data_IF_414440882605
#
_entry.id   IF_414440882605
#
_cell.length_a   1.000
_cell.length_b   1.000
_cell.length_c   1.000
_cell.angle_alpha   90.00
_cell.angle_beta   90.00
_cell.angle_gamma   90.00
#
_symmetry.space_group_name_H-M   'P 1'
#
loop_
_entity.id
_entity.type
_entity.pdbx_description
1 polymer ?
#
# COMPACT_ATOMS: atom_id res chain seq x y z
N UNK A 1 7.56 6.80 -15.97
CA UNK A 1 6.90 6.46 -14.71
C UNK A 1 7.57 8.03 -13.97
N UNK A 2 8.37 9.04 -14.24
CA UNK A 2 8.61 10.19 -13.89
C UNK A 2 7.70 10.41 -13.10
N UNK A 3 6.33 11.01 -13.96
CA UNK A 3 5.37 12.06 -13.19
C UNK A 3 4.53 11.76 -12.59
N UNK A 4 4.49 9.47 -12.38
CA UNK A 4 3.73 9.42 -10.61
C UNK A 4 4.75 9.65 -9.68
N UNK A 5 6.22 9.32 -9.81
CA UNK A 5 6.85 9.77 -8.62
C UNK A 5 6.97 11.11 -8.70
N UNK A 6 7.32 12.04 -9.25
CA UNK A 6 7.82 13.29 -9.19
C UNK A 6 5.99 14.03 -8.06
N UNK A 7 4.25 13.73 -9.03
CA UNK A 7 3.65 14.27 -8.42
C UNK A 7 3.47 13.44 -6.82
N UNK A 8 3.36 11.93 -6.69
CA UNK A 8 3.59 11.59 -5.46
C UNK A 8 4.52 11.61 -4.50
N UNK A 9 5.96 12.39 -4.63
CA UNK A 9 6.76 12.38 -3.91
C UNK A 9 6.69 14.04 -3.27
N UNK A 10 5.95 14.62 -4.23
CA UNK A 10 5.25 16.38 -3.39
C UNK A 10 4.63 16.08 -2.67
N UNK A 11 3.48 15.20 -3.64
CA UNK A 11 2.08 15.21 -2.21
C UNK A 11 2.28 14.68 -1.42
N UNK A 12 3.61 13.62 -1.06
CA UNK A 12 4.06 13.07 0.14
C UNK A 12 4.69 13.94 1.24
N UNK A 13 5.73 14.54 0.40
CA UNK A 13 6.13 16.04 1.64
C UNK A 13 5.15 16.99 1.51
N UNK A 14 4.32 17.64 1.19
CA UNK A 14 3.33 18.52 1.16
C UNK A 14 2.48 17.73 2.55
N UNK A 15 1.89 16.85 2.25
CA UNK A 15 1.20 16.02 3.29
C UNK A 15 1.75 15.86 4.71
N UNK A 16 2.78 15.32 4.47
CA UNK A 16 3.95 15.56 5.97
C UNK A 16 4.45 16.54 6.35
N UNK A 17 4.24 17.92 5.66
CA UNK A 17 4.28 19.23 6.30
C UNK A 17 3.26 19.84 6.93
N UNK A 18 2.09 19.74 5.96
CA UNK A 18 0.81 20.19 5.97
C UNK A 18 0.23 19.40 7.36
N UNK A 19 0.65 18.53 7.97
CA UNK A 19 0.23 16.85 9.06
C UNK A 19 0.70 17.90 10.27
N UNK A 20 2.29 18.34 10.03
CA UNK A 20 3.26 18.89 11.51
C UNK A 20 2.91 19.84 11.56
N UNK A 21 2.53 20.94 10.98
CA UNK A 21 2.57 22.65 11.04
C UNK A 21 0.56 22.39 11.65
N UNK A 22 -0.56 21.78 10.98
CA UNK A 22 -1.92 21.98 11.04
C UNK A 22 -2.43 20.73 11.98
N UNK A 23 -1.58 19.90 11.99
CA UNK A 23 -2.31 18.19 12.50
C UNK A 23 -3.01 17.78 12.00
N UNK A 24 -3.21 18.29 10.87
CA UNK A 24 -4.54 17.94 9.53
C UNK A 24 -4.08 15.79 9.49
N UNK A 25 -4.93 15.06 9.27
CA UNK A 25 -5.02 13.59 8.44
C UNK A 25 -5.04 13.73 6.97
N UNK A 26 -5.66 14.65 6.42
CA UNK A 26 -5.90 14.69 5.27
C UNK A 26 -5.55 13.07 3.95
N UNK A 27 -6.88 12.25 4.67
CA UNK A 27 -7.26 10.85 4.05
C UNK A 27 -6.19 10.35 4.74
N UNK A 28 -4.88 10.65 5.14
CA UNK A 28 -4.14 9.37 5.06
C UNK A 28 -2.05 10.15 4.39
N UNK A 29 -1.43 9.53 4.55
CA UNK A 29 -0.27 10.08 4.31
C UNK A 29 -0.15 9.86 2.68
N UNK A 30 -0.74 8.75 2.49
CA UNK A 30 -0.57 8.15 0.62
C UNK A 30 -2.14 8.10 0.03
N UNK A 31 -3.11 8.36 0.43
CA UNK A 31 -4.43 8.17 0.07
C UNK A 31 -4.10 9.36 -1.22
N UNK A 32 -4.14 10.63 -0.50
CA UNK A 32 -4.21 11.56 -1.82
C UNK A 32 -3.54 11.97 -2.86
N UNK A 33 -2.35 11.88 -2.73
CA UNK A 33 -1.06 11.77 -3.82
C UNK A 33 -0.98 10.36 -4.73
N UNK A 34 -1.59 9.30 -3.90
CA UNK A 34 -2.15 8.08 -4.63
C UNK A 34 -3.34 8.32 -5.69
N UNK A 35 -3.83 8.82 -4.96
CA UNK A 35 -5.28 9.21 -5.53
C UNK A 35 -5.04 10.09 -7.23
N UNK A 36 -4.48 11.22 -7.16
CA UNK A 36 -4.22 12.24 -8.15
C UNK A 36 -3.50 11.19 -9.50
N UNK A 37 -2.30 10.56 -9.26
CA UNK A 37 -1.84 9.73 -9.80
C UNK A 37 -3.22 8.68 -10.93
N UNK A 38 -3.80 7.87 -9.66
CA UNK A 38 -5.11 7.38 -10.41
C UNK A 38 -5.88 8.15 -11.42
N UNK A 39 -6.45 9.20 -10.71
CA UNK A 39 -7.26 10.16 -11.53
C UNK A 39 -6.82 10.42 -12.91
N UNK A 40 -5.35 10.74 -12.74
CA UNK A 40 -4.77 11.18 -13.71
C UNK A 40 -4.59 9.56 -15.03
N UNK A 41 -4.72 8.54 -14.46
CA UNK A 41 -4.66 7.19 -15.44
C UNK A 41 -5.94 7.14 -15.59
N UNK A 42 -6.85 6.91 -14.75
CA UNK A 42 -8.57 6.86 -15.13
C UNK A 42 -9.20 7.52 -14.43
N UNK A 43 -9.90 8.58 -15.61
CA UNK A 43 -10.81 9.96 -14.92
C UNK A 43 -12.19 9.06 -13.89
N UNK A 44 -12.11 7.97 -14.18
CA UNK A 44 -13.33 7.00 -13.13
C UNK A 44 -13.18 6.75 -11.99
N UNK A 45 -11.63 6.58 -11.79
CA UNK A 45 -10.75 6.47 -10.40
C UNK A 45 -11.38 7.42 -9.00
N UNK A 46 -11.96 8.41 -9.72
CA UNK A 46 -12.25 9.48 -8.56
C UNK A 46 -13.30 9.84 -7.95
N UNK A 47 -14.27 9.47 -8.89
CA UNK A 47 -16.34 8.86 -8.26
C UNK A 47 -16.49 7.83 -8.01
N UNK A 48 -15.49 6.62 -7.90
CA UNK A 48 -15.30 5.58 -7.83
C UNK A 48 -14.79 5.89 -6.28
N UNK A 49 -13.85 6.49 -6.03
CA UNK A 49 -12.83 6.87 -4.84
C UNK A 49 -14.21 7.84 -4.01
N UNK A 50 -14.56 8.30 -4.68
CA UNK A 50 -15.70 9.39 -3.30
C UNK A 50 -16.72 8.52 -2.84
N UNK A 51 -17.46 8.33 -3.71
CA UNK A 51 -18.72 7.52 -3.47
C UNK A 51 -18.18 6.42 -2.79
N UNK A 52 -17.28 5.34 -2.33
CA UNK A 52 -16.56 4.56 -1.83
C UNK A 52 -15.94 5.25 -0.14
N UNK A 53 -15.54 6.30 -0.51
CA UNK A 53 -15.38 6.68 1.15
C UNK A 53 -16.09 7.52 1.76
N UNK A 54 -17.82 7.76 0.95
CA UNK A 54 -18.79 7.78 1.50
C UNK A 54 -19.46 7.19 1.79
N UNK A 55 -19.43 6.13 1.93
CA UNK A 55 -20.02 4.43 1.57
C UNK A 55 -19.53 4.03 2.98
N UNK A 56 -17.99 3.96 3.30
CA UNK A 56 -17.09 3.46 4.55
C UNK A 56 -16.86 4.42 5.45
N UNK A 57 -17.15 5.95 4.80
CA UNK A 57 -17.90 7.10 6.33
C UNK A 57 -19.33 6.46 6.88
N UNK A 58 -19.88 6.20 6.32
CA UNK A 58 -21.64 5.59 6.84
C UNK A 58 -21.05 4.69 7.48
N UNK A 59 -20.81 3.45 6.69
CA UNK A 59 -20.89 2.20 7.28
C UNK A 59 -19.98 1.95 8.56
N UNK A 60 -19.00 2.82 8.48
CA UNK A 60 -18.65 2.84 9.76
C UNK A 60 -18.96 3.46 10.60
N UNK A 61 -19.68 4.60 10.40
CA UNK A 61 -20.82 5.26 11.84
C UNK A 61 -21.68 4.27 12.33
N UNK A 62 -22.52 3.41 11.13
CA UNK A 62 -23.37 2.64 11.75
C UNK A 62 -22.67 1.49 12.62
N UNK A 63 -21.65 1.19 12.50
CA UNK A 63 -20.86 -0.37 13.08
C UNK A 63 -20.45 0.57 14.30
N UNK A 64 -20.02 2.21 14.53
CA UNK A 64 -19.38 2.19 15.64
C UNK A 64 -20.55 2.77 16.79
N UNK A 65 -22.08 3.05 16.02
CA UNK A 65 -22.87 3.22 17.05
C UNK A 65 -23.34 1.89 17.68
N UNK A 66 -23.20 0.56 16.91
CA UNK A 66 -23.56 -0.73 16.88
C UNK A 66 -23.15 -1.57 18.14
N UNK A 67 -21.51 -1.50 17.75
CA UNK A 67 -20.42 -2.82 18.41
C UNK A 67 -19.24 -2.09 18.81
N UNK A 68 -19.28 -1.05 19.06
CA UNK A 68 -18.23 -0.04 20.69
C UNK A 68 -16.66 -0.63 19.79
N UNK A 69 -16.56 -0.72 18.67
CA UNK A 69 -15.51 -0.91 17.96
C UNK A 69 -14.50 0.35 17.72
N UNK A 70 -13.52 0.16 18.14
CA UNK A 70 -12.82 1.23 18.19
C UNK A 70 -11.35 1.20 17.74
N UNK A 71 -10.83 2.03 17.49
CA UNK A 71 -9.05 1.84 17.36
C UNK A 71 -8.80 1.21 15.95
N UNK A 72 -7.72 0.35 16.30
CA UNK A 72 -7.83 -0.76 14.79
C UNK A 72 -8.85 -1.41 13.95
N UNK A 73 -9.82 -2.13 14.93
CA UNK A 73 -10.91 -2.92 14.73
C UNK A 73 -11.32 -2.15 14.08
N UNK A 74 -11.53 -0.58 14.11
CA UNK A 74 -12.42 0.56 13.42
C UNK A 74 -11.59 0.74 12.04
N UNK A 75 -10.01 0.70 11.94
CA UNK A 75 -9.53 0.55 10.77
C UNK A 75 -9.50 -0.74 10.06
N UNK A 76 -9.83 -1.75 10.40
CA UNK A 76 -9.71 -3.22 9.50
C UNK A 76 -11.59 -2.95 9.20
N UNK A 77 -12.39 -2.74 9.43
CA UNK A 77 -13.80 -2.51 9.42
C UNK A 77 -13.85 -1.52 8.19
N UNK A 78 -13.32 -0.45 8.33
CA UNK A 78 -12.93 0.75 7.39
C UNK A 78 -12.60 0.36 5.59
N UNK A 79 -11.18 -0.29 6.18
CA UNK A 79 -10.80 -1.20 4.78
C UNK A 79 -11.59 -1.97 3.98
N UNK A 80 -11.95 -3.10 5.29
CA UNK A 80 -13.09 -3.89 4.39
C UNK A 80 -14.43 -3.69 3.75
N UNK A 81 -14.88 -2.30 4.64
CA UNK A 81 -16.06 -1.66 3.94
C UNK A 81 -15.37 -0.84 2.73
N UNK A 82 -14.80 -0.18 2.96
CA UNK A 82 -14.45 0.62 1.30
C UNK A 82 -13.49 -0.15 0.56
N UNK A 83 -13.13 -1.53 -0.16
CA UNK A 83 -12.39 -2.36 -0.30
C UNK A 83 -13.41 -3.53 -0.95
N UNK A 84 -14.45 -3.50 0.00
CA UNK A 84 -15.79 -4.63 -0.37
C UNK A 84 -16.83 -3.90 -1.40
N UNK A 85 -17.07 -2.85 -0.57
CA UNK A 85 -18.32 -2.24 -0.67
C UNK A 85 -18.12 -2.33 -2.86
N UNK A 86 -16.89 -1.49 -3.12
CA UNK A 86 -17.05 -1.29 -4.60
C UNK A 86 -17.08 -2.55 -5.34
N UNK A 87 -15.90 -3.61 -4.44
CA UNK A 87 -16.37 -4.40 -5.23
C UNK A 87 -17.37 -5.58 -5.78
N UNK A 88 -18.03 -5.72 -4.13
CA UNK A 88 -19.44 -5.94 -5.13
C UNK A 88 -20.24 -5.88 -5.82
N UNK A 89 -20.52 -4.46 -5.51
CA UNK A 89 -20.75 -3.86 -7.09
C UNK A 89 -20.39 -3.79 -8.34
N UNK A 90 -19.02 -4.51 -8.20
CA UNK A 90 -18.16 -4.25 -9.68
C UNK A 90 -18.44 -6.20 -9.88
N UNK A 91 -18.46 -7.06 -9.18
CA UNK A 91 -19.02 -8.07 -9.16
C UNK A 91 -20.55 -8.96 -9.70
N UNK A 92 -21.64 -7.44 -9.24
CA UNK A 92 -22.72 -7.58 -9.22
C UNK A 92 -23.38 -6.95 -10.35
N UNK A 93 -22.92 -5.89 -10.62
CA UNK A 93 -23.35 -5.18 -11.58
C UNK A 93 -22.46 -4.80 -12.76
N UNK A 94 -20.81 -5.69 -12.58
CA UNK A 94 -20.01 -5.56 -13.49
C UNK A 94 -20.52 -5.66 -15.31
N UNK A 95 -20.93 -6.71 -15.27
CA UNK A 95 -21.24 -6.87 -16.84
C UNK A 95 -22.46 -5.73 -17.90
N UNK A 96 -22.76 -4.51 -16.64
CA UNK A 96 -23.29 -3.37 -17.33
C UNK A 96 -22.25 -2.48 -17.34
N UNK A 97 -21.43 -2.21 -16.90
CA UNK A 97 -20.14 -1.15 -16.59
C UNK A 97 -18.99 -1.09 -17.71
N UNK A 98 -18.71 0.34 -18.24
CA UNK A 98 -17.71 0.05 -19.16
C UNK A 98 -16.78 -0.41 -18.56
N UNK A 99 -15.54 -0.94 -19.83
CA UNK A 99 -14.63 -1.85 -19.84
C UNK A 99 -13.25 -1.53 -19.08
N UNK A 100 -13.23 0.02 -19.35
CA UNK A 100 -12.53 1.22 -18.55
C UNK A 100 -12.72 1.27 -16.45
N UNK A 101 -14.18 1.30 -16.43
CA UNK A 101 -14.52 0.86 -15.03
C UNK A 101 -14.23 -0.40 -14.47
N UNK A 102 -14.15 -1.07 -15.24
CA UNK A 102 -13.10 -2.77 -15.00
C UNK A 102 -11.89 -3.11 -14.85
N UNK A 103 -11.15 -1.74 -14.81
CA UNK A 103 -9.74 -1.53 -14.23
C UNK A 103 -8.97 -1.01 -13.47
N UNK A 104 -10.14 -1.24 -12.76
CA UNK A 104 -10.28 -0.33 -11.52
C UNK A 104 -8.68 -0.94 -10.70
N UNK A 105 -7.80 -0.19 -10.51
CA UNK A 105 -6.16 -1.28 -10.01
C UNK A 105 -6.55 -1.04 -8.02
N UNK A 106 -6.73 -2.77 -7.81
CA UNK A 106 -7.20 -3.16 -6.35
C UNK A 106 -6.40 -2.01 -5.34
N UNK A 107 -5.07 -1.31 -5.23
CA UNK A 107 -4.60 -0.76 -4.62
C UNK A 107 -5.33 0.45 -3.78
N UNK A 108 -6.24 1.13 -5.10
CA UNK A 108 -7.03 2.07 -4.92
C UNK A 108 -8.14 2.05 -4.08
N UNK A 109 -8.39 0.85 -4.38
CA UNK A 109 -9.91 -0.05 -3.51
C UNK A 109 -9.53 0.44 -1.86
N UNK A 110 -8.41 0.14 -1.16
CA UNK A 110 -8.29 0.11 0.21
C UNK A 110 -8.18 1.63 0.99
N UNK A 111 -7.98 2.52 -0.25
CA UNK A 111 -7.34 3.81 -0.36
C UNK A 111 -8.48 4.82 0.39
N UNK A 112 -10.10 4.27 -0.11
CA UNK A 112 -11.58 4.92 0.52
C UNK A 112 -11.34 4.67 1.90
N UNK A 113 -11.42 3.36 2.20
CA UNK A 113 -11.23 2.89 3.61
C UNK A 113 -10.77 3.64 4.96
N UNK A 114 -9.61 3.96 4.05
CA UNK A 114 -8.70 4.80 4.94
C UNK A 114 -8.53 6.23 4.83
N UNK A 115 -9.02 6.68 4.03
CA UNK A 115 -10.10 7.73 4.30
C UNK A 115 -10.68 8.26 5.48
N UNK A 116 -12.11 7.90 4.99
CA UNK A 116 -13.11 7.45 5.63
C UNK A 116 -12.27 7.40 7.32
N UNK A 117 -11.89 6.57 7.33
CA UNK A 117 -11.66 6.28 9.01
C UNK A 117 -10.80 7.51 9.64
N UNK A 118 -10.02 7.88 8.75
CA UNK A 118 -8.68 9.15 8.82
C UNK A 118 -9.86 10.16 9.50
N UNK A 119 -10.42 10.20 8.41
CA UNK A 119 -11.81 11.58 8.47
C UNK A 119 -12.52 11.31 9.70
N UNK A 120 -13.14 10.12 10.47
CA UNK A 120 -13.65 10.10 11.21
C UNK A 120 -12.96 10.40 12.75
N UNK A 121 -11.31 10.20 12.81
CA UNK A 121 -10.78 10.25 13.76
C UNK A 121 -10.45 11.76 13.51
N UNK A 122 -10.59 12.60 13.46
CA UNK A 122 -10.59 14.22 13.55
C UNK A 122 -11.72 14.40 14.36
N UNK A 123 -11.11 14.92 14.72
CA UNK A 123 -11.96 16.65 15.97
C UNK A 123 -12.95 16.89 15.37
N UNK A 124 -13.85 17.07 15.19
CA UNK A 124 -14.81 17.85 14.29
C UNK A 124 -14.96 19.47 13.78
N UNK A 125 -14.19 20.46 14.76
CA UNK A 125 -13.11 21.41 14.82
C UNK A 125 -12.47 21.40 12.69
N UNK A 126 -11.93 20.71 13.01
CA UNK A 126 -10.50 20.42 11.93
C UNK A 126 -11.29 19.87 10.64
N UNK A 127 -11.94 19.34 10.91
CA UNK A 127 -13.11 18.35 9.40
C UNK A 127 -13.16 19.23 8.39
N UNK A 128 -13.54 20.71 8.38
CA UNK A 128 -13.52 21.44 7.17
C UNK A 128 -12.23 21.90 6.41
N UNK A 129 -11.17 21.93 7.27
CA UNK A 129 -10.31 22.75 6.91
C UNK A 129 -9.26 21.73 6.51
N UNK A 130 -9.30 20.43 7.38
CA UNK A 130 -8.57 19.26 6.79
C UNK A 130 -9.07 18.71 5.17
N UNK A 131 -10.71 18.80 5.21
CA UNK A 131 -11.16 18.56 3.34
C UNK A 131 -10.84 19.43 2.64
N UNK A 132 -10.78 21.36 2.93
CA UNK A 132 -10.74 22.00 2.11
C UNK A 132 -9.24 21.94 1.87
N UNK A 133 -8.08 21.32 2.60
CA UNK A 133 -6.85 21.18 2.55
C UNK A 133 -6.54 19.94 1.84
N UNK A 134 -7.37 18.86 1.75
CA UNK A 134 -7.66 17.90 0.99
C UNK A 134 -8.25 17.87 -0.77
N UNK A 135 -8.99 18.79 -0.44
CA UNK A 135 -9.33 19.37 -1.73
C UNK A 135 -8.48 19.97 -2.44
N UNK A 136 -7.92 20.86 -2.45
CA UNK A 136 -6.51 21.62 -2.79
C UNK A 136 -5.50 21.06 -3.11
N UNK A 137 -4.93 20.48 -2.24
CA UNK A 137 -4.31 19.37 -2.36
C UNK A 137 -3.70 18.52 -3.57
N UNK A 138 -5.05 17.66 -3.46
CA UNK A 138 -5.61 16.96 -4.66
C UNK A 138 -5.86 17.71 -6.10
N UNK A 139 -6.34 18.67 -6.01
CA UNK A 139 -6.38 19.62 -7.37
C UNK A 139 -5.12 19.99 -7.85
N UNK A 140 -4.35 20.53 -6.95
CA UNK A 140 -2.82 20.83 -7.12
C UNK A 140 -1.99 20.17 -7.69
N UNK A 141 -1.92 19.30 -7.03
CA UNK A 141 -0.98 17.61 -7.66
C UNK A 141 -1.67 17.17 -8.84
N UNK A 142 -2.92 16.50 -9.27
CA UNK A 142 -3.44 16.42 -10.62
C UNK A 142 -3.18 17.66 -11.74
N UNK A 143 -3.46 18.47 -11.32
CA UNK A 143 -3.30 20.02 -12.02
C UNK A 143 -1.58 20.06 -12.58
N UNK A 144 -0.57 19.52 -11.89
CA UNK A 144 0.58 19.44 -12.32
C UNK A 144 0.96 17.93 -12.79
N UNK A 145 0.27 16.88 -12.43
CA UNK A 145 0.59 15.83 -13.34
C UNK A 145 -0.10 15.84 -14.88
N UNK A 146 -1.44 16.66 -14.74
CA UNK A 146 -1.87 17.00 -16.17
C UNK A 146 -1.01 17.76 -16.75
N UNK A 147 0.00 19.12 -16.64
CA UNK A 147 0.90 19.50 -17.45
C UNK A 147 1.69 19.02 -17.56
N UNK A 148 2.77 18.20 -16.68
CA UNK A 148 3.88 17.22 -16.95
C UNK A 148 3.26 16.23 -17.84
N UNK A 149 1.81 15.62 -18.45
CA UNK A 149 1.77 15.04 -19.32
C UNK A 149 1.76 15.71 -20.24
N UNK A 150 2.40 15.91 -21.42
CA UNK A 150 2.18 16.45 -22.81
C UNK A 150 3.42 16.02 -24.21
N UNK A 151 2.80 16.18 -24.92
CA UNK A 151 3.44 15.23 -26.49
C UNK A 151 5.24 15.84 -26.27
N UNK A 152 5.23 17.26 -25.77
CA UNK A 152 6.76 17.69 -26.14
C UNK A 152 7.29 17.42 -24.82
N UNK A 153 7.22 16.65 -24.07
CA UNK A 153 7.89 16.51 -23.07
C UNK A 153 7.76 14.99 -22.58
N UNK A 154 7.19 13.82 -23.73
CA UNK A 154 7.33 12.54 -24.00
C UNK A 154 8.76 12.00 -23.77
N UNK A 155 9.33 12.78 -24.60
CA UNK A 155 10.72 12.01 -24.78
C UNK A 155 11.82 12.01 -23.66
N UNK A 156 11.26 12.93 -22.16
CA UNK A 156 12.12 13.22 -21.31
C UNK A 156 11.36 12.49 -19.97
N UNK A 157 9.99 12.61 -20.12
CA UNK A 157 8.90 12.50 -19.12
C UNK A 157 8.73 10.82 -19.33
N UNK A 158 8.53 10.02 -20.75
CA UNK A 158 8.06 9.23 -21.07
C UNK A 158 8.98 7.80 -21.00
N UNK A 159 9.92 8.54 -22.19
CA UNK A 159 10.79 7.37 -22.22
C UNK A 159 11.61 7.16 -21.65
N UNK A 160 12.35 7.82 -20.89
CA UNK A 160 13.46 7.66 -19.74
C UNK A 160 13.51 6.58 -18.78
N UNK A 161 11.94 6.29 -18.57
CA UNK A 161 11.88 4.97 -17.45
C UNK A 161 9.94 4.73 -17.91
N UNK A 162 10.24 3.51 -17.84
CA UNK A 162 9.10 2.43 -17.92
C UNK A 162 7.72 3.26 -18.22
N UNK A 163 7.04 3.31 -18.98
CA UNK A 163 6.06 4.61 -18.89
C UNK A 163 4.83 4.18 -17.99
N UNK A 164 4.38 5.08 -17.40
CA UNK A 164 3.08 4.61 -16.61
C UNK A 164 1.65 5.40 -16.72
N UNK A 165 1.86 7.03 -17.16
CA UNK A 165 0.86 7.92 -17.24
C UNK A 165 1.03 8.00 -18.72
N UNK A 166 2.39 8.03 -19.93
CA UNK A 166 2.16 8.28 -20.54
C UNK A 166 2.36 6.72 -21.60
N UNK A 167 0.90 5.62 -21.12
CA UNK A 167 0.62 4.75 -21.61
C UNK A 167 -0.54 5.01 -22.64
N UNK A 168 -0.66 4.28 -23.58
CA UNK A 168 -2.19 4.21 -24.33
C UNK A 168 -3.53 3.89 -23.45
N UNK A 169 -3.21 3.39 -22.16
CA UNK A 169 -3.68 3.28 -21.09
C UNK A 169 -4.36 4.43 -20.06
N UNK A 170 -4.04 4.92 -20.40
CA UNK A 170 -3.58 6.12 -19.42
C UNK A 170 -4.89 7.84 -20.12
N UNK A 171 -5.51 7.84 -19.45
CA UNK A 171 -7.07 8.89 -20.20
C UNK A 171 -6.12 10.54 -20.61
N UNK A 172 -5.01 10.99 -19.56
CA UNK A 172 -4.88 12.01 -19.92
C UNK A 172 -3.82 11.88 -20.92
N UNK A 173 -2.98 10.90 -21.57
CA UNK A 173 -1.98 10.76 -21.95
C UNK A 173 -3.12 11.00 -23.16
N UNK A 174 -3.35 9.98 -23.74
CA UNK A 174 -4.61 9.81 -24.81
C UNK A 174 -5.47 10.78 -25.34
N UNK A 175 -5.72 11.62 -24.19
CA UNK A 175 -6.65 12.78 -24.62
C UNK A 175 -5.78 13.99 -25.02
N UNK A 176 -4.70 13.76 -24.61
CA UNK A 176 -3.52 15.28 -24.91
C UNK A 176 -2.79 14.42 -25.90
N UNK A 177 -2.79 13.39 -26.70
CA UNK A 177 -2.49 12.64 -27.58
C UNK A 177 -0.86 12.65 -27.76
N UNK A 178 -0.66 11.86 -25.88
CA UNK A 178 0.40 12.19 -25.44
C UNK A 178 1.14 10.67 -25.25
N UNK A 179 0.51 10.02 -25.52
CA UNK A 179 0.64 8.33 -25.16
C UNK A 179 1.77 7.87 -26.15
N UNK A 180 3.00 6.92 -25.68
CA UNK A 180 4.08 6.84 -26.20
C UNK A 180 3.36 5.02 -26.74
N UNK A 181 3.77 5.07 -28.00
CA UNK A 181 3.86 3.45 -27.95
C UNK A 181 4.17 2.26 -27.18
N UNK A 182 3.88 1.15 -26.43
CA UNK A 182 4.36 0.50 -25.96
C UNK A 182 3.72 -0.72 -25.99
N UNK A 183 4.35 -2.00 -26.43
CA UNK A 183 3.20 -3.23 -25.91
C UNK A 183 2.68 -3.30 -24.22
N UNK A 184 1.39 -3.60 -24.37
CA UNK A 184 0.77 -3.27 -23.17
C UNK A 184 1.27 -5.18 -22.53
N UNK A 185 1.90 -4.77 -21.40
CA UNK A 185 1.93 -5.43 -20.34
C UNK A 185 1.08 -6.96 -20.05
N UNK A 186 1.13 -8.14 -19.87
CA UNK A 186 -0.07 -8.77 -19.99
C UNK A 186 -0.73 -8.94 -18.69
N UNK A 187 -2.40 -9.28 -17.79
CA UNK A 187 -2.57 -9.22 -16.88
C UNK A 187 -1.64 -10.76 -15.97
N UNK A 188 -1.56 -10.50 -15.25
CA UNK A 188 -0.79 -11.51 -14.24
C UNK A 188 -1.92 -12.27 -13.55
N UNK A 189 -2.32 -11.73 -13.10
CA UNK A 189 -4.02 -12.35 -12.42
C UNK A 189 -4.74 -12.03 -12.72
N UNK A 190 -6.16 -12.78 -12.74
CA UNK A 190 -7.47 -11.97 -12.96
C UNK A 190 -7.79 -11.62 -11.62
N UNK A 191 -8.63 -10.52 -11.84
CA UNK A 191 -9.30 -9.75 -11.07
C UNK A 191 -9.26 -10.49 -9.17
N UNK A 192 -10.50 -11.53 -9.75
CA UNK A 192 -10.77 -12.65 -8.59
C UNK A 192 -9.35 -12.93 -7.76
N UNK A 193 -8.65 -13.47 -8.71
CA UNK A 193 -7.66 -13.81 -7.86
C UNK A 193 -6.68 -13.47 -7.53
N UNK A 194 -6.43 -11.99 -7.77
CA UNK A 194 -6.20 -10.89 -7.07
C UNK A 194 -6.52 -10.41 -5.74
N UNK A 195 -8.23 -10.33 -5.66
CA UNK A 195 -8.79 -10.05 -4.99
C UNK A 195 -8.58 -10.97 -3.31
N UNK A 196 -8.84 -12.36 -3.67
CA UNK A 196 -8.73 -13.30 -2.99
C UNK A 196 -7.21 -13.51 -2.39
N UNK A 197 -6.27 -13.40 -3.14
CA UNK A 197 -4.74 -13.10 -2.19
C UNK A 197 -4.55 -12.20 -1.47
N UNK A 198 -5.27 -10.49 -1.52
CA UNK A 198 -5.54 -9.50 -0.68
C UNK A 198 -6.35 -9.60 0.71
N UNK A 199 -7.33 -10.86 0.24
CA UNK A 199 -8.16 -11.34 1.57
C UNK A 199 -7.21 -12.01 2.41
N UNK A 200 -6.60 -13.20 1.63
CA UNK A 200 -5.61 -13.98 2.42
C UNK A 200 -4.80 -13.25 2.91
N UNK A 201 -4.01 -12.27 2.66
CA UNK A 201 -3.13 -11.45 3.37
C UNK A 201 -3.96 -10.85 4.31
N UNK A 202 -4.62 -9.54 3.94
CA UNK A 202 -5.14 -9.40 5.18
C UNK A 202 -5.28 -9.96 6.62
N UNK A 203 -6.49 -11.06 6.26
CA UNK A 203 -6.24 -12.17 7.28
C UNK A 203 -4.89 -12.55 8.28
N UNK A 204 -3.76 -12.77 7.42
CA UNK A 204 -2.78 -13.18 7.92
C UNK A 204 -1.89 -11.47 8.57
N UNK A 205 -1.81 -10.91 7.98
CA UNK A 205 -1.48 -9.52 8.23
C UNK A 205 -1.69 -9.49 10.03
N UNK A 206 -3.40 -9.84 9.96
CA UNK A 206 -4.04 -9.34 11.13
C UNK A 206 -3.69 -10.24 12.15
N UNK A 207 -3.49 -11.43 12.38
CA UNK A 207 -3.21 -12.90 12.91
C UNK A 207 -1.82 -12.94 13.23
N UNK A 208 -0.71 -11.99 12.32
CA UNK A 208 0.45 -11.88 12.45
C UNK A 208 0.97 -10.67 13.91
N UNK A 209 -0.30 -9.52 13.63
CA UNK A 209 -0.47 -8.47 14.17
C UNK A 209 -0.74 -8.90 15.76
N UNK A 210 -1.63 -9.90 15.94
CA UNK A 210 -2.48 -10.19 17.28
C UNK A 210 -1.92 -11.27 17.82
N UNK A 211 -0.98 -11.66 17.41
CA UNK A 211 0.22 -12.94 18.06
C UNK A 211 1.43 -12.08 18.49
N UNK A 212 1.97 -11.55 17.23
CA UNK A 212 3.35 -11.28 17.69
C UNK A 212 3.76 -9.38 17.57
N UNK A 213 2.18 -8.69 17.84
CA UNK A 213 2.27 -7.65 17.73
C UNK A 213 2.98 -6.75 17.19
N UNK A 214 3.53 -7.41 15.71
CA UNK A 214 4.16 -6.93 14.23
C UNK A 214 3.24 -6.23 13.60
N UNK A 215 3.75 -4.87 12.89
CA UNK A 215 2.84 -4.81 11.45
C UNK A 215 3.58 -4.79 10.56
N UNK A 216 3.40 -5.94 9.90
CA UNK A 216 3.78 -6.47 8.58
C UNK A 216 3.16 -5.68 7.66
N UNK A 217 3.88 -5.07 6.74
CA UNK A 217 2.96 -3.94 5.89
C UNK A 217 2.06 -4.90 4.54
N UNK A 218 1.08 -5.91 5.12
CA UNK A 218 1.28 -6.98 4.14
C UNK A 218 0.55 -7.01 2.91
N UNK A 219 -0.45 -5.67 3.11
CA UNK A 219 -0.61 -5.55 1.30
C UNK A 219 0.82 -5.69 0.76
N UNK A 220 1.52 -4.75 0.62
CA UNK A 220 3.33 -4.93 0.14
C UNK A 220 3.64 -6.59 -0.01
N UNK A 221 3.89 -7.46 0.59
CA UNK A 221 3.83 -8.66 0.56
C UNK A 221 2.64 -9.75 -0.66
N UNK A 222 1.65 -9.32 -0.26
CA UNK A 222 0.97 -9.71 -1.56
C UNK A 222 1.02 -9.22 -2.61
N UNK A 223 1.45 -7.74 -2.86
CA UNK A 223 1.33 -7.01 -4.06
C UNK A 223 2.71 -7.75 -4.83
N UNK A 224 3.77 -7.91 -3.99
CA UNK A 224 5.49 -8.31 -4.05
C UNK A 224 5.27 -9.52 -4.67
N UNK A 225 4.47 -10.30 -3.75
CA UNK A 225 4.27 -12.18 -4.81
C UNK A 225 3.94 -11.72 -5.91
N UNK A 226 2.75 -10.79 -5.78
CA UNK A 226 2.54 -11.00 -7.66
C UNK A 226 3.06 -9.84 -8.32
N UNK A 227 4.12 -8.81 -8.29
CA UNK A 227 4.86 -8.45 -9.09
C UNK A 227 5.97 -9.42 -9.17
N UNK A 228 6.72 -10.74 -8.44
CA UNK A 228 7.96 -11.55 -8.33
C UNK A 228 7.19 -12.47 -9.48
N UNK A 229 5.74 -12.72 -10.22
CA UNK A 229 5.84 -13.26 -11.19
C UNK A 229 5.47 -12.44 -12.62
N UNK A 230 5.86 -11.18 -12.05
CA UNK A 230 6.21 -10.06 -13.35
C UNK A 230 7.54 -9.88 -13.26
N UNK A 231 7.96 -9.91 -12.62
CA UNK A 231 10.16 -9.42 -12.69
C UNK A 231 10.89 -10.04 -11.37
N UNK A 232 11.63 -10.61 -11.90
CA UNK A 232 12.20 -10.55 -10.25
C UNK A 232 13.49 -9.33 -9.98
N UNK A 233 13.36 -8.62 -11.08
CA UNK A 233 14.01 -7.30 -10.60
C UNK A 233 12.91 -5.92 -9.93
N UNK A 234 12.06 -6.49 -10.05
CA UNK A 234 10.55 -5.43 -9.06
C UNK A 234 11.22 -5.88 -7.59
N UNK A 235 11.60 -7.11 -7.24
CA UNK A 235 11.99 -7.53 -5.75
C UNK A 235 13.15 -7.28 -5.63
N UNK A 236 14.64 -6.89 -6.60
CA UNK A 236 15.80 -6.35 -6.10
C UNK A 236 15.45 -5.55 -6.13
N UNK A 237 14.72 -4.83 -6.61
CA UNK A 237 14.11 -3.14 -6.45
C UNK A 237 13.54 -3.10 -4.99
N UNK A 238 12.64 -3.89 -4.71
CA UNK A 238 11.97 -3.64 -3.32
C UNK A 238 13.09 -3.90 -2.41
N UNK A 239 13.66 -4.80 -2.58
CA UNK A 239 15.09 -4.78 -1.20
C UNK A 239 16.19 -3.62 -1.29
N UNK A 240 16.72 -3.33 -2.85
CA UNK A 240 17.64 -2.40 -2.55
C UNK A 240 17.00 -0.73 -1.98
N UNK A 241 16.21 -0.52 -2.30
CA UNK A 241 14.80 1.11 -2.02
C UNK A 241 14.49 0.55 -0.31
N UNK A 242 14.50 -0.79 0.21
CA UNK A 242 13.98 -0.69 1.26
C UNK A 242 15.12 -0.54 2.20
N UNK A 243 16.34 -1.18 1.91
CA UNK A 243 17.40 -0.74 2.62
C UNK A 243 17.97 1.04 2.82
N UNK A 244 17.97 0.90 1.44
CA UNK A 244 18.11 2.68 1.45
C UNK A 244 16.98 3.77 2.27
N UNK A 245 15.86 3.47 1.78
CA UNK A 245 14.46 4.17 2.42
C UNK A 245 15.26 3.62 4.11
N UNK A 246 15.22 2.76 4.53
CA UNK A 246 15.37 2.84 6.14
C UNK A 246 16.96 3.22 6.94
N UNK A 247 17.97 3.43 6.09
CA UNK A 247 19.26 4.40 6.40
C UNK A 247 18.85 5.84 6.09
N UNK A 248 18.23 6.04 5.00
CA UNK A 248 17.27 7.55 5.21
C UNK A 248 16.80 7.38 6.29
N UNK A 249 15.25 7.06 6.86
CA UNK A 249 15.01 7.25 7.50
C UNK A 249 15.80 7.11 8.73
N UNK A 250 16.53 6.39 9.18
CA UNK A 250 17.44 6.32 10.47
C UNK A 250 17.95 7.91 10.44
N UNK A 251 18.78 8.16 9.79
CA UNK A 251 19.06 9.62 9.73
C UNK A 251 18.86 10.52 9.77
N UNK A 252 17.25 10.88 9.25
CA UNK A 252 16.79 11.71 9.53
C UNK A 252 15.74 12.05 10.78
N UNK A 253 15.50 10.54 11.48
CA UNK A 253 15.03 10.35 12.50
C UNK A 253 16.05 10.72 13.88
N UNK A 254 16.98 10.55 13.68
CA UNK A 254 18.13 10.84 14.97
C UNK A 254 18.71 12.63 14.97
N UNK A 255 18.63 12.79 13.42
CA UNK A 255 19.13 14.55 13.13
C UNK A 255 17.78 15.20 13.80
N UNK A 256 16.28 14.71 13.48
CA UNK A 256 15.20 16.05 13.69
C UNK A 256 14.27 15.17 14.43
N UNK A 257 14.67 14.11 14.87
CA UNK A 257 13.36 13.39 16.10
C UNK A 257 12.01 13.41 15.20
N UNK A 258 12.04 13.49 13.86
CA UNK A 258 11.02 13.32 13.27
C UNK A 258 10.26 11.80 13.46
N UNK A 259 8.49 12.05 13.91
CA UNK A 259 8.19 10.98 13.98
C UNK A 259 6.76 10.85 13.02
N UNK A 260 6.05 9.27 13.17
CA UNK A 260 4.44 9.24 12.71
C UNK A 260 4.54 9.68 11.78
N UNK A 261 3.44 10.27 11.21
CA UNK A 261 3.08 10.28 9.68
C UNK A 261 3.73 11.05 8.91
N UNK A 262 4.94 11.73 9.22
CA UNK A 262 5.57 13.12 8.84
C UNK A 262 6.78 11.89 8.61
N UNK A 263 7.74 11.01 9.73
CA UNK A 263 8.63 10.25 9.00
C UNK A 263 8.24 9.46 7.82
N UNK A 264 7.13 8.51 7.59
CA UNK A 264 6.64 7.65 6.60
C UNK A 264 6.79 8.71 5.43
N UNK A 265 6.14 9.98 5.88
CA UNK A 265 5.92 10.51 4.37
C UNK A 265 7.25 10.49 3.21
N UNK A 266 8.24 11.25 4.10
CA UNK A 266 9.80 11.93 3.90
C UNK A 266 10.24 10.40 3.59
N UNK A 267 10.28 9.65 4.47
CA UNK A 267 10.72 8.13 3.61
C UNK A 267 10.27 7.74 2.41
N UNK A 268 9.17 7.66 2.70
CA UNK A 268 8.05 7.30 1.33
C UNK A 268 8.69 8.28 0.16
N UNK A 269 9.03 9.37 0.02
CA UNK A 269 9.46 10.18 -0.98
C UNK A 269 10.85 10.21 -1.50
N UNK A 270 11.27 9.73 -0.48
CA UNK A 270 12.71 9.23 -1.16
C UNK A 270 12.41 8.29 -1.47
N UNK A 271 11.83 7.08 -0.81
CA UNK A 271 12.01 5.99 -1.26
C UNK A 271 11.66 5.70 -3.28
N UNK A 272 10.46 6.52 -3.31
CA UNK A 272 10.18 7.35 -4.60
C UNK A 272 11.41 7.64 -5.69
N UNK A 273 11.80 9.13 -5.04
CA UNK A 273 12.64 9.50 -5.58
C UNK A 273 13.87 8.40 -6.37
N UNK A 274 14.25 7.31 -5.24
CA UNK A 274 15.29 6.45 -5.22
C UNK A 274 14.95 5.49 -6.47
N UNK A 275 13.83 4.82 -6.39
CA UNK A 275 13.42 4.49 -7.39
C UNK A 275 13.60 4.57 -8.95
N UNK A 276 13.66 5.73 -9.64
CA UNK A 276 13.94 6.67 -10.48
C UNK A 276 14.84 5.83 -11.22
N UNK A 277 16.54 6.65 -10.69
CA UNK A 277 17.48 6.12 -11.28
C UNK A 277 17.76 4.52 -11.07
N UNK A 278 17.18 3.81 -10.30
CA UNK A 278 17.28 2.58 -10.10
C UNK A 278 16.26 1.71 -11.12
N UNK A 279 15.31 2.35 -11.86
CA UNK A 279 14.86 1.16 -13.02
C UNK A 279 15.45 1.85 -14.27
N UNK A 280 16.11 2.95 -14.00
CA UNK A 280 17.11 2.65 -15.43
C UNK A 280 18.24 2.16 -15.34
N UNK A 281 18.55 1.85 -14.20
CA UNK A 281 20.01 0.60 -14.11
C UNK A 281 19.30 -0.73 -14.19
N UNK A 282 17.90 -0.97 -14.09
CA UNK A 282 17.16 -2.39 -13.79
C UNK A 282 16.88 -2.70 -15.26
N UNK A 283 16.53 -4.19 -15.37
CA UNK A 283 16.01 -4.39 -16.71
C UNK A 283 14.64 -4.46 -16.12
N UNK A 284 13.40 -3.46 -15.57
CA UNK A 284 12.56 -3.64 -15.57
C UNK A 284 11.25 -2.83 -16.66
N UNK A 285 10.22 -3.42 -17.19
CA UNK A 285 9.68 -2.96 -18.07
C UNK A 285 8.34 -2.39 -17.48
N UNK A 286 7.56 -2.60 -15.91
CA UNK A 286 6.94 -1.83 -16.04
C UNK A 286 6.53 -0.98 -14.89
N UNK A 287 6.45 0.06 -15.44
CA UNK A 287 6.26 1.40 -14.35
C UNK A 287 5.80 1.75 -13.60
N UNK A 288 4.51 1.38 -14.02
CA UNK A 288 3.58 1.45 -12.38
C UNK A 288 3.84 0.57 -11.33
N UNK A 289 4.16 -0.91 -12.02
CA UNK A 289 4.55 -1.83 -10.66
C UNK A 289 5.81 -1.10 -9.96
N UNK A 290 7.16 -0.73 -10.53
CA UNK A 290 7.85 0.14 -9.83
C UNK A 290 7.77 1.01 -8.95
N UNK A 291 6.89 1.92 -8.99
CA UNK A 291 6.08 2.83 -9.02
C UNK A 291 5.95 2.46 -7.52
N UNK A 292 4.43 1.76 -6.98
CA UNK A 292 4.41 0.86 -6.13
C UNK A 292 5.20 -0.40 -5.52
N UNK A 293 6.12 -0.61 -6.42
CA UNK A 293 7.54 -0.86 -5.18
C UNK A 293 8.44 0.13 -4.26
N UNK A 294 8.31 1.26 -4.97
CA UNK A 294 8.91 2.16 -4.76
C UNK A 294 8.07 2.78 -2.86
N UNK A 295 6.78 3.34 -3.11
CA UNK A 295 6.18 3.26 -2.00
C UNK A 295 5.85 1.74 -0.58
N UNK A 296 5.49 0.76 -1.35
CA UNK A 296 5.48 -0.15 -0.20
C UNK A 296 7.24 -0.58 0.14
N UNK A 297 7.89 -0.17 -0.28
CA UNK A 297 9.36 -0.40 -0.06
C UNK A 297 9.52 0.93 1.36
N UNK A 298 9.42 2.53 0.67
CA UNK A 298 9.23 3.29 1.83
C UNK A 298 8.62 2.93 3.26
N UNK A 299 7.31 2.50 3.13
CA UNK A 299 6.52 1.87 3.98
C UNK A 299 6.65 1.34 4.76
N UNK A 300 7.52 0.03 4.17
CA UNK A 300 8.00 -1.18 5.27
C UNK A 300 9.23 -0.61 6.41
N UNK A 301 10.29 0.31 5.09
CA UNK A 301 11.24 0.89 6.04
C UNK A 301 10.27 1.25 7.52
N UNK A 302 9.81 2.06 7.24
CA UNK A 302 9.23 2.81 8.54
C UNK A 302 8.19 1.89 9.14
N UNK A 303 7.80 0.63 9.07
CA UNK A 303 7.41 -0.36 9.47
C UNK A 303 8.48 -1.40 10.70
N UNK A 304 9.07 -1.47 10.03
CA UNK A 304 10.94 -2.23 10.34
C UNK A 304 11.67 -1.40 11.43
N UNK A 305 11.41 -0.29 11.15
CA UNK A 305 12.02 1.16 12.08
C UNK A 305 11.13 1.14 13.56
N UNK A 306 9.74 1.37 13.05
CA UNK A 306 8.33 1.13 14.51
C UNK A 306 8.42 0.14 14.97
N UNK A 307 9.01 -1.30 14.35
CA UNK A 307 8.87 -2.48 15.69
C UNK A 307 9.97 -2.06 16.64
N UNK A 308 9.49 -2.66 17.96
CA UNK A 308 10.24 -2.49 19.30
C UNK A 308 11.77 -3.36 18.95
N UNK A 309 12.90 -2.79 19.37
CA UNK A 309 14.14 -3.23 19.44
C UNK A 309 14.14 -4.87 19.96
N UNK A 310 13.30 -5.32 20.68
CA UNK A 310 13.11 -6.90 21.11
C UNK A 310 12.66 -7.43 20.05
N UNK A 311 11.78 -6.95 19.15
CA UNK A 311 10.82 -7.67 18.85
C UNK A 311 10.95 -7.49 16.99
N UNK A 312 12.58 -6.66 16.48
CA UNK A 312 12.74 -6.32 15.53
C UNK A 312 13.45 -7.47 14.72
N UNK A 313 13.70 -8.45 15.24
CA UNK A 313 14.53 -9.76 14.81
C UNK A 313 13.29 -10.64 14.07
N UNK A 314 12.18 -10.22 14.54
CA UNK A 314 11.21 -11.12 14.02
C UNK A 314 10.72 -10.51 12.58
N UNK A 315 10.83 -9.19 12.08
CA UNK A 315 10.28 -8.53 10.90
C UNK A 315 10.72 -9.45 9.70
N UNK A 316 11.76 -9.61 9.67
CA UNK A 316 12.41 -10.06 7.98
C UNK A 316 11.31 -11.54 8.32
N UNK A 317 12.03 -12.44 8.85
CA UNK A 317 11.69 -13.66 9.20
C UNK A 317 10.08 -13.67 8.55
N UNK A 318 8.88 -13.00 9.70
CA UNK A 318 7.84 -12.66 9.12
C UNK A 318 7.34 -12.21 7.73
N UNK A 319 8.37 -11.23 7.47
CA UNK A 319 7.80 -11.09 6.31
C UNK A 319 8.23 -12.01 4.97
N UNK A 320 9.39 -12.66 4.87
CA UNK A 320 10.04 -13.42 3.87
C UNK A 320 8.96 -14.52 4.05
N UNK A 321 8.51 -15.24 5.09
CA UNK A 321 7.74 -16.56 5.56
C UNK A 321 6.70 -16.00 4.65
N UNK A 322 6.04 -14.96 5.34
CA UNK A 322 4.71 -14.47 4.41
C UNK A 322 4.27 -14.30 3.06
N UNK A 323 5.47 -13.79 2.57
CA UNK A 323 5.77 -13.52 0.66
C UNK A 323 5.96 -14.78 0.35
N UNK A 324 7.03 -15.63 0.92
CA UNK A 324 7.16 -16.82 0.36
C UNK A 324 5.97 -17.55 -0.26
N UNK A 325 5.14 -17.68 1.12
CA UNK A 325 3.81 -18.46 1.03
C UNK A 325 2.63 -17.82 0.17
N UNK A 326 2.63 -16.47 0.00
CA UNK A 326 1.91 -15.72 -0.85
C UNK A 326 2.21 -16.19 -1.89
N UNK A 327 3.86 -16.53 -2.28
CA UNK A 327 3.98 -16.22 -3.60
C UNK A 327 3.93 -17.97 -4.38
N UNK A 328 3.60 -19.22 -3.40
CA UNK A 328 3.14 -20.13 -3.98
C UNK A 328 1.76 -20.38 -4.23
N UNK A 329 1.19 -19.34 -3.44
CA UNK A 329 -0.62 -19.51 -4.02
C UNK A 329 -0.37 -18.71 -5.41
N UNK A 330 0.27 -17.26 -5.21
CA UNK A 330 0.17 -16.38 -6.33
C UNK A 330 0.64 -17.41 -7.72
N UNK A 331 1.37 -18.31 -7.84
CA UNK A 331 2.71 -18.96 -8.99
C UNK A 331 1.30 -19.90 -8.55
N UNK A 332 0.82 -20.91 -8.01
CA UNK A 332 -0.46 -21.42 -8.92
C UNK A 332 -1.96 -21.16 -9.59
N UNK A 333 -1.66 -19.92 -8.95
CA UNK A 333 -3.07 -19.46 -10.16
C UNK A 333 -3.11 -18.48 -10.73
N UNK A 334 -1.85 -17.61 -10.93
CA UNK A 334 -1.32 -17.11 -11.91
C UNK A 334 -0.13 -17.02 -13.32
N UNK A 335 -0.47 -16.04 -13.95
CA UNK A 335 0.65 -16.37 -15.39
C UNK A 335 2.09 -16.00 -14.85
N UNK A 336 3.09 -16.34 -15.04
CA UNK A 336 4.38 -16.28 -14.86
C UNK A 336 4.73 -15.12 -16.60
N UNK A 337 5.32 -14.12 -15.98
CA UNK A 337 6.08 -13.91 -17.20
C UNK A 337 7.56 -14.23 -17.45
N UNK A 338 8.21 -13.68 -18.78
CA UNK A 338 9.91 -14.26 -19.01
C UNK A 338 10.65 -14.03 -17.95
N UNK A 339 9.86 -12.85 -17.07
CA UNK A 339 11.47 -12.31 -15.88
C UNK A 339 10.80 -12.53 -14.86
N UNK A 340 9.61 -13.08 -14.56
CA UNK A 340 9.44 -13.48 -13.16
C UNK A 340 9.56 -14.58 -12.44
N UNK A 341 9.74 -14.79 -11.38
CA UNK A 341 9.99 -15.91 -10.55
C UNK A 341 8.84 -16.63 -9.48
N UNK A 342 8.95 -17.95 -9.21
CA UNK A 342 9.67 -18.71 -9.99
C UNK A 342 8.84 -19.55 -11.50
N UNK A 343 10.18 -19.92 -12.60
CA UNK A 343 9.78 -19.92 -13.61
C UNK A 343 9.56 -21.46 -13.86
N UNK A 344 10.16 -22.55 -12.80
CA UNK A 344 9.42 -23.81 -12.67
C UNK A 344 8.84 -23.38 -11.72
N UNK A 345 7.38 -24.32 -11.47
CA UNK A 345 6.65 -24.23 -10.41
C UNK A 345 5.96 -26.31 -10.11
N UNK A 346 7.21 -26.94 -10.26
CA UNK A 346 6.93 -28.44 -9.97
C UNK A 346 7.20 -29.04 -8.12
N UNK A 347 6.82 -29.97 -7.75
CA UNK A 347 6.93 -30.37 -6.18
C UNK A 347 8.30 -30.17 -5.66
N UNK A 348 9.85 -29.86 -6.32
CA UNK A 348 11.12 -29.67 -5.55
C UNK A 348 10.46 -27.85 -5.28
N UNK A 349 10.24 -26.84 -6.11
CA UNK A 349 9.91 -25.32 -6.00
C UNK A 349 9.03 -25.21 -4.74
N UNK A 350 7.95 -26.38 -4.96
CA UNK A 350 6.69 -26.24 -3.81
C UNK A 350 7.30 -26.85 -2.16
N UNK A 351 8.49 -27.68 -2.45
CA UNK A 351 8.90 -28.16 -1.29
C UNK A 351 9.40 -26.91 -0.35
N UNK A 352 10.85 -26.71 -1.24
CA UNK A 352 11.19 -25.73 -1.34
C UNK A 352 10.85 -23.97 -0.44
N UNK A 353 10.06 -24.01 -1.28
CA UNK A 353 8.76 -22.82 -0.84
C UNK A 353 8.34 -22.81 0.50
N UNK A 354 7.50 -24.32 0.70
CA UNK A 354 6.92 -24.64 2.11
C UNK A 354 8.17 -24.68 2.83
N UNK A 355 9.21 -25.34 2.68
CA UNK A 355 10.60 -25.00 3.94
C UNK A 355 10.74 -24.08 4.43
N UNK A 356 11.35 -23.09 3.30
CA UNK A 356 11.41 -21.50 3.66
C UNK A 356 10.03 -20.84 4.97
N UNK A 357 8.80 -21.16 3.98
CA UNK A 357 7.81 -20.37 4.97
C UNK A 357 7.93 -20.65 6.31
N UNK A 358 7.96 -22.33 6.64
CA UNK A 358 8.03 -23.02 7.88
C UNK A 358 9.23 -22.68 8.94
N UNK A 359 10.35 -22.88 8.19
CA UNK A 359 11.60 -22.50 8.98
C UNK A 359 11.17 -20.96 9.36
N UNK A 360 11.11 -19.92 8.68
CA UNK A 360 10.61 -18.65 9.12
C UNK A 360 9.74 -18.37 10.22
N UNK A 361 8.53 -18.86 10.02
CA UNK A 361 7.49 -19.45 11.24
C UNK A 361 8.02 -19.93 12.67
N UNK A 362 9.00 -21.40 12.33
CA UNK A 362 9.41 -21.71 13.37
C UNK A 362 10.48 -20.86 14.08
N UNK A 363 11.24 -20.29 13.17
CA UNK A 363 12.20 -18.88 13.75
C UNK A 363 11.35 -18.36 15.05
N UNK A 364 10.17 -17.59 14.09
CA UNK A 364 9.42 -16.36 14.56
C UNK A 364 9.16 -16.98 16.14
N UNK A 365 8.26 -18.46 15.73
CA UNK A 365 7.77 -18.99 16.99
C UNK A 365 9.01 -19.44 18.33
N UNK A 366 9.81 -19.96 17.52
CA UNK A 366 11.04 -20.15 18.72
C UNK A 366 11.51 -18.67 19.63
N UNK A 367 11.48 -17.85 19.25
CA UNK A 367 11.92 -16.34 19.63
C UNK A 367 10.77 -15.30 19.94
N UNK A 368 9.49 -15.82 19.89
CA UNK A 368 8.39 -15.27 20.63
C UNK A 368 8.93 -14.96 22.14
N UNK A 369 8.06 -14.34 23.02
CA UNK A 369 8.04 -14.16 24.33
C UNK A 369 6.46 -14.29 24.33
N UNK A 370 5.53 -14.87 24.78
CA UNK A 370 4.93 -15.05 24.82
C UNK A 370 4.24 -13.76 25.97
N UNK A 371 3.10 -13.11 25.89
CA UNK A 371 2.73 -11.89 27.00
C UNK A 371 2.01 -12.63 28.07
N UNK A 372 2.25 -12.48 29.11
CA UNK A 372 1.61 -12.87 30.10
C UNK A 372 -0.07 -12.58 30.03
N UNK A 373 -1.02 -13.77 30.43
CA UNK A 373 -1.71 -13.66 30.25
C UNK A 373 -2.77 -12.86 31.03
N UNK A 374 -3.80 -11.84 30.06
CA UNK A 374 -4.60 -10.74 30.49
C UNK A 374 -5.10 -10.75 31.77
N UNK A 375 -5.95 -12.04 31.96
CA UNK A 375 -6.86 -12.82 33.17
C UNK A 375 -5.89 -13.02 33.92
N UNK A 376 -4.84 -13.75 34.69
CA UNK A 376 -3.74 -13.87 35.45
C UNK A 376 -3.19 -12.14 35.88
N UNK A 377 -2.88 -11.64 34.87
CA UNK A 377 -2.79 -10.37 35.25
C UNK A 377 -3.62 -9.19 35.61
N UNK A 378 -4.76 -9.26 35.28
CA UNK A 378 -6.06 -8.85 35.99
C UNK A 378 -5.88 -9.28 36.92
N UNK A 379 -6.22 -10.63 36.93
CA UNK A 379 -6.79 -11.56 39.32
C UNK A 379 -5.32 -10.83 39.51
N UNK A 380 -3.93 -11.02 39.14
CA UNK A 380 -2.84 -10.19 39.72
C UNK A 380 -2.73 -8.52 40.46
N UNK A 381 -3.90 -7.87 39.76
CA UNK A 381 -4.01 -6.41 40.04
C UNK A 381 -4.93 -6.35 41.11
N UNK A 382 -4.25 -5.06 41.76
CA UNK A 382 -5.07 -4.00 42.71
C UNK A 382 -6.06 -4.01 42.38
N UNK A 383 -6.59 -3.63 40.61
CA UNK A 383 -8.05 -3.76 40.67
C UNK A 383 -8.92 -5.05 40.40
N UNK A 384 -8.36 -6.03 40.52
CA UNK A 384 -9.21 -7.16 40.59
C UNK A 384 -10.44 -7.26 41.71
N UNK A 385 -10.63 -6.25 42.84
CA UNK A 385 -11.18 -6.01 43.63
C UNK A 385 -11.33 -7.22 44.89
N UNK A 386 -10.46 -8.30 44.62
CA UNK A 386 -10.35 -9.43 45.89
C UNK A 386 -9.88 -8.85 47.12
N UNK A 387 -10.40 -7.86 47.79
CA UNK A 387 -9.32 -7.50 48.73
C UNK A 387 -10.94 -7.17 49.54
N UNK A 388 -11.93 -6.72 48.68
CA UNK A 388 -13.27 -6.62 49.87
C UNK A 388 -13.38 -7.86 50.22
N UNK A 389 -12.79 -7.93 51.56
CA UNK A 389 -13.46 -8.94 52.77
C UNK A 389 -13.99 -8.92 53.82
#
# INVERSE_FOLDING_TARGET
MIVPVVVTALGLVLVGTITQLFGYRLGGTIAIPVLAVYTLKNAFMLPVFFFSTILAYLGLSIVKQRTLIYGRDELLVAMGIGSGIPLLIFLTIGAVFPESLREVVFIGSILPGLAAFNYHQLKPQYRTDDLIATILLFSGLTTLGWFLVTPELAPVLGELTPPALYTSTSDVAVFKNAAVATELEPTILSRPSTILIFLIGLGISERVRARYGIRIGLISTALLAIYALASQWLIALYVIVLVTAFIFLQLVHQITLLYGRVLISITTAFALLSTVPLVMALPITRGLSAYFVGILAGINAYNWHTTPTSKRKLYVPLTLGTFTFLLLIVRATGQILPRGIPQQFGPVEILVGVAITVVCFLFVEYYTVDRPDHEEVFEASILSGSDER
#
